data_IF_588524336745
#
_entry.id   IF_588524336745
#
_cell.length_a   1.000
_cell.length_b   1.000
_cell.length_c   1.000
_cell.angle_alpha   90.00
_cell.angle_beta   90.00
_cell.angle_gamma   90.00
#
_symmetry.space_group_name_H-M   'P 1'
#
loop_
_entity.id
_entity.type
_entity.pdbx_description
1 polymer ?
#
# COMPACT_ATOMS: atom_id res chain seq x y z
N UNK A 1 23.78 20.43 -47.31
CA UNK A 1 23.71 18.84 -47.77
C UNK A 1 22.90 17.99 -46.86
N UNK A 2 21.30 17.47 -47.29
CA UNK A 2 20.38 16.83 -46.72
C UNK A 2 21.00 15.57 -45.60
N UNK A 3 20.01 15.73 -44.53
CA UNK A 3 19.76 14.74 -43.54
C UNK A 3 19.17 13.82 -43.76
N UNK A 4 19.09 12.59 -44.32
CA UNK A 4 17.69 11.43 -44.73
C UNK A 4 18.32 9.96 -44.15
N UNK A 5 17.63 9.15 -43.34
CA UNK A 5 17.68 7.62 -42.76
C UNK A 5 18.29 8.05 -41.32
N UNK A 6 17.85 7.31 -40.40
CA UNK A 6 16.47 7.03 -39.90
C UNK A 6 16.54 7.01 -38.35
N UNK A 7 15.33 8.22 -37.64
CA UNK A 7 15.09 7.75 -36.77
C UNK A 7 13.28 8.09 -36.87
N UNK A 8 13.10 7.82 -38.34
CA UNK A 8 11.52 8.06 -38.90
C UNK A 8 11.27 6.52 -39.52
N UNK A 9 11.49 5.79 -38.52
CA UNK A 9 10.47 4.59 -39.02
C UNK A 9 9.73 4.03 -37.55
N UNK A 10 9.24 4.57 -36.57
CA UNK A 10 8.66 4.58 -35.73
C UNK A 10 7.16 5.13 -35.21
N UNK A 11 6.21 5.00 -36.76
CA UNK A 11 4.97 5.04 -36.51
C UNK A 11 4.12 3.98 -37.26
N UNK A 12 3.90 3.15 -36.64
CA UNK A 12 2.55 2.66 -37.07
C UNK A 12 1.42 2.16 -35.86
N UNK A 13 0.70 2.54 -35.47
CA UNK A 13 -0.22 2.39 -34.05
C UNK A 13 -0.33 1.01 -34.93
N UNK A 14 -0.68 0.19 -34.30
CA UNK A 14 -1.33 -0.84 -34.34
C UNK A 14 -2.84 -0.84 -34.23
N UNK A 15 -3.55 -1.21 -35.19
CA UNK A 15 -5.34 -0.86 -35.36
C UNK A 15 -5.44 -1.43 -33.49
N UNK A 16 -6.00 -0.53 -33.01
CA UNK A 16 -6.39 -0.71 -31.72
C UNK A 16 -6.72 0.53 -30.63
N UNK A 17 -5.69 1.52 -30.91
CA UNK A 17 -5.50 2.69 -30.71
C UNK A 17 -6.99 3.94 -31.13
N UNK A 18 -7.95 3.02 -30.52
CA UNK A 18 -9.04 4.16 -29.90
C UNK A 18 -8.87 3.84 -28.27
N UNK A 19 -7.91 3.99 -27.72
CA UNK A 19 -7.97 4.25 -26.37
C UNK A 19 -7.98 5.72 -25.82
N UNK A 20 -9.57 5.98 -26.14
CA UNK A 20 -9.95 7.03 -25.28
C UNK A 20 -8.95 8.18 -24.32
N UNK A 21 -8.53 8.92 -24.54
CA UNK A 21 -7.55 9.94 -23.49
C UNK A 21 -7.80 9.48 -22.09
N UNK A 22 -7.05 8.10 -21.77
CA UNK A 22 -7.16 7.55 -19.91
C UNK A 22 -6.44 8.70 -19.15
N UNK A 23 -6.64 9.47 -18.61
CA UNK A 23 -6.19 10.06 -17.70
C UNK A 23 -4.84 9.91 -17.34
N UNK A 24 -3.79 10.89 -17.18
CA UNK A 24 -2.32 10.50 -16.48
C UNK A 24 -2.67 9.48 -15.25
N UNK A 25 -2.87 8.08 -14.98
CA UNK A 25 -2.79 7.58 -13.71
C UNK A 25 -2.11 7.97 -12.56
N UNK A 26 -1.10 8.65 -13.23
CA UNK A 26 0.07 9.13 -11.75
C UNK A 26 -0.36 10.34 -11.34
N UNK A 27 -1.57 10.81 -12.45
CA UNK A 27 -1.94 12.07 -11.48
C UNK A 27 -3.34 12.05 -10.67
N UNK A 28 -3.53 10.49 -10.55
CA UNK A 28 -4.90 10.41 -9.53
C UNK A 28 -4.82 10.86 -8.16
N UNK A 29 -5.67 11.47 -7.80
CA UNK A 29 -6.13 12.17 -6.44
C UNK A 29 -5.29 10.82 -5.51
N UNK A 30 -5.94 10.75 -4.16
CA UNK A 30 -5.27 10.24 -3.15
C UNK A 30 -6.19 9.12 -2.87
N UNK A 31 -7.44 9.79 -3.15
CA UNK A 31 -8.68 8.84 -3.26
C UNK A 31 -9.74 9.24 -4.79
N UNK A 32 -9.56 8.16 -5.67
CA UNK A 32 -10.37 8.58 -6.76
C UNK A 32 -11.89 8.25 -6.79
N UNK A 33 -12.26 7.51 -5.78
CA UNK A 33 -13.60 7.49 -6.03
C UNK A 33 -14.66 8.19 -5.06
N UNK A 34 -13.68 8.88 -3.88
CA UNK A 34 -14.47 10.30 -3.46
C UNK A 34 -15.61 10.99 -3.73
N UNK A 35 -15.06 11.18 -4.75
CA UNK A 35 -15.78 12.77 -6.19
C UNK A 35 -17.24 12.10 -6.59
N UNK A 36 -17.60 10.42 -6.25
CA UNK A 36 -18.01 9.89 -7.19
C UNK A 36 -19.59 9.41 -6.21
N UNK A 37 -19.51 9.51 -4.77
CA UNK A 37 -20.26 9.33 -3.70
C UNK A 37 -21.46 10.44 -3.23
N UNK A 38 -22.22 10.42 -3.12
CA UNK A 38 -23.99 11.20 -3.08
C UNK A 38 -23.73 11.22 -1.34
N UNK A 39 -22.60 11.17 -0.71
CA UNK A 39 -22.53 11.87 0.62
C UNK A 39 -21.47 12.47 0.96
N UNK A 40 -21.50 13.24 2.01
CA UNK A 40 -21.00 14.30 2.82
C UNK A 40 -19.25 13.53 2.73
N UNK A 41 -17.89 13.67 1.99
CA UNK A 41 -16.91 13.58 2.21
C UNK A 41 -16.26 13.62 3.71
N UNK A 42 -15.54 12.70 4.37
CA UNK A 42 -15.08 13.42 5.49
C UNK A 42 -13.43 13.20 5.57
N UNK A 43 -12.46 13.56 5.97
CA UNK A 43 -11.19 13.97 6.16
C UNK A 43 -10.92 12.81 7.27
N UNK A 44 -9.65 11.73 7.24
CA UNK A 44 -8.85 10.54 8.22
C UNK A 44 -9.52 11.27 9.69
N UNK A 45 -9.03 12.84 9.96
CA UNK A 45 -9.14 13.09 11.20
C UNK A 45 -10.53 13.54 11.73
N UNK A 46 -11.50 13.64 10.74
CA UNK A 46 -12.80 14.04 10.81
C UNK A 46 -13.64 12.53 11.38
N UNK A 47 -13.33 11.52 10.25
CA UNK A 47 -13.71 9.91 10.31
C UNK A 47 -12.81 9.69 12.19
N UNK A 48 -12.10 9.77 12.40
CA UNK A 48 -11.44 9.29 13.74
C UNK A 48 -12.06 10.35 14.70
N UNK A 49 -11.88 11.59 14.68
CA UNK A 49 -13.30 12.20 15.52
C UNK A 49 -14.67 11.37 15.71
N UNK A 50 -15.31 11.36 14.50
CA UNK A 50 -16.64 10.47 14.50
C UNK A 50 -16.66 8.82 15.21
N UNK A 51 -15.36 8.61 15.05
CA UNK A 51 -15.29 6.85 15.34
C UNK A 51 -15.21 6.85 16.92
N UNK A 52 -14.13 7.97 17.63
CA UNK A 52 -14.10 8.17 19.01
C UNK A 52 -15.10 9.16 19.52
N UNK A 53 -16.12 9.70 19.31
CA UNK A 53 -17.16 10.50 19.78
C UNK A 53 -17.52 10.49 21.06
N UNK A 54 -17.79 9.40 21.57
CA UNK A 54 -17.97 9.35 23.18
C UNK A 54 -16.60 9.41 23.90
N UNK A 55 -15.16 9.88 23.45
CA UNK A 55 -14.29 9.58 24.55
C UNK A 55 -13.92 8.22 25.44
N UNK A 56 -14.60 7.32 25.39
CA UNK A 56 -14.52 5.94 25.58
C UNK A 56 -12.80 5.84 25.82
N UNK A 57 -12.45 4.85 26.30
CA UNK A 57 -10.93 4.81 26.90
C UNK A 57 -10.42 3.48 27.84
N UNK A 58 -9.46 2.83 27.99
CA UNK A 58 -9.02 2.78 28.94
C UNK A 58 -7.77 3.78 29.47
N UNK A 59 -7.56 4.01 30.59
CA UNK A 59 -6.85 5.22 30.98
C UNK A 59 -5.43 4.65 31.55
N UNK A 60 -4.04 5.49 30.88
CA UNK A 60 -2.87 5.36 31.20
C UNK A 60 -2.77 5.40 32.52
N UNK A 61 -3.19 4.68 33.59
CA UNK A 61 -3.07 4.96 35.07
C UNK A 61 -1.56 5.12 35.61
N UNK A 62 -0.31 4.58 35.01
CA UNK A 62 0.60 4.58 35.61
C UNK A 62 1.71 5.98 35.15
N UNK A 63 1.08 6.12 33.51
CA UNK A 63 1.50 7.57 33.13
C UNK A 63 3.01 7.35 32.66
N UNK A 64 3.07 5.82 31.75
CA UNK A 64 4.42 5.18 31.36
C UNK A 64 4.30 5.64 29.70
N UNK A 65 3.05 6.05 28.92
CA UNK A 65 2.95 6.26 27.68
C UNK A 65 2.32 5.49 27.05
N UNK A 66 1.67 4.08 27.83
CA UNK A 66 1.65 3.22 27.16
C UNK A 66 0.51 2.03 28.13
N UNK A 67 -0.74 2.22 27.25
CA UNK A 67 -1.72 1.74 28.43
C UNK A 67 -1.88 0.23 28.29
N UNK A 68 -1.26 -0.66 29.46
CA UNK A 68 -1.29 -2.23 29.02
C UNK A 68 -3.04 -2.53 29.68
N UNK A 69 -3.71 -3.67 28.65
CA UNK A 69 -4.40 -4.21 28.83
C UNK A 69 -4.15 -5.75 29.03
N UNK A 70 -4.88 -6.35 30.10
CA UNK A 70 -4.60 -7.88 30.54
C UNK A 70 -6.00 -8.51 29.96
N UNK A 71 -5.32 -9.57 28.98
CA UNK A 71 -6.39 -10.44 28.55
C UNK A 71 -6.81 -11.84 28.26
N UNK A 72 -7.91 -12.55 28.78
CA UNK A 72 -7.68 -13.69 28.80
C UNK A 72 -8.95 -14.74 27.74
N UNK A 73 -8.62 -15.93 27.93
CA UNK A 73 -9.68 -16.97 27.59
C UNK A 73 -10.27 -17.49 27.84
N UNK A 74 -11.11 -17.14 29.09
CA UNK A 74 -11.76 -17.89 29.82
C UNK A 74 -13.28 -17.83 29.67
N UNK A 75 -14.02 -18.64 30.27
CA UNK A 75 -15.47 -19.01 30.03
C UNK A 75 -15.58 -17.71 30.91
N UNK A 76 -16.52 -16.88 30.23
CA UNK A 76 -16.97 -15.14 30.79
C UNK A 76 -18.07 -15.62 32.06
N UNK A 77 -19.64 -16.51 31.30
CA UNK A 77 -20.43 -16.76 32.02
C UNK A 77 -21.10 -18.11 31.49
N UNK A 78 -22.47 -18.68 32.22
CA UNK A 78 -22.71 -19.88 32.06
C UNK A 78 -23.54 -19.79 30.94
N UNK A 79 -23.21 -21.40 29.76
CA UNK A 79 -24.08 -21.44 28.72
C UNK A 79 -23.03 -20.58 28.05
N UNK A 80 -21.94 -19.96 28.16
CA UNK A 80 -20.23 -19.92 27.23
C UNK A 80 -19.65 -21.00 27.10
N UNK A 81 -18.77 -20.76 26.03
CA UNK A 81 -18.06 -21.85 25.46
C UNK A 81 -16.38 -21.47 25.25
N UNK A 82 -15.30 -21.89 25.63
CA UNK A 82 -13.79 -21.28 25.16
C UNK A 82 -14.10 -21.24 24.47
N UNK A 83 -12.77 -20.25 23.68
CA UNK A 83 -12.13 -20.10 22.37
C UNK A 83 -11.68 -21.88 22.24
N UNK A 84 -11.48 -21.96 20.57
CA UNK A 84 -10.07 -22.79 20.46
C UNK A 84 -9.10 -22.15 19.82
N UNK A 85 -8.46 -23.19 19.63
CA UNK A 85 -6.85 -22.73 19.34
C UNK A 85 -6.62 -22.24 18.69
N UNK A 86 -7.43 -21.99 16.92
CA UNK A 86 -7.80 -21.07 16.06
C UNK A 86 -8.04 -19.22 16.33
N UNK A 87 -8.99 -20.12 17.19
CA UNK A 87 -9.60 -18.15 17.75
C UNK A 87 -8.70 -17.56 18.68
N UNK A 88 -8.27 -18.60 19.38
CA UNK A 88 -6.94 -18.00 20.26
C UNK A 88 -5.81 -17.59 19.30
N UNK A 89 -5.33 -17.89 18.61
CA UNK A 89 -4.42 -17.46 18.07
C UNK A 89 -4.25 -16.29 16.84
N UNK A 90 -5.64 -16.03 16.40
CA UNK A 90 -6.24 -14.89 15.15
C UNK A 90 -7.02 -14.08 16.52
N UNK A 91 -6.96 -14.34 17.85
CA UNK A 91 -7.25 -13.12 18.54
C UNK A 91 -5.93 -12.19 18.54
N UNK A 92 -4.99 -13.28 18.97
CA UNK A 92 -3.70 -12.25 19.35
C UNK A 92 -3.24 -11.81 18.13
N UNK A 93 -3.18 -12.12 16.87
CA UNK A 93 -2.51 -11.79 15.72
C UNK A 93 -3.69 -10.33 15.85
N UNK A 94 -4.89 -10.37 16.11
CA UNK A 94 -5.72 -9.07 15.70
C UNK A 94 -5.76 -8.21 17.19
N UNK A 95 -5.05 -8.54 18.42
CA UNK A 95 -4.82 -7.57 19.07
C UNK A 95 -3.39 -6.89 18.74
N UNK A 96 -2.08 -7.72 18.38
CA UNK A 96 -0.78 -7.59 17.89
C UNK A 96 -0.77 -6.26 16.95
N UNK A 97 -2.09 -6.40 16.01
CA UNK A 97 -2.10 -5.26 14.77
C UNK A 97 -2.85 -3.62 15.13
N UNK A 98 -3.68 -3.59 16.62
CA UNK A 98 -3.63 -2.97 17.27
C UNK A 98 -2.57 -2.54 18.11
N UNK A 99 -1.80 -2.93 18.57
CA UNK A 99 -0.81 -2.87 19.06
C UNK A 99 0.81 -1.99 18.42
N UNK A 100 0.27 -2.37 16.83
CA UNK A 100 1.41 -2.16 16.23
C UNK A 100 0.97 -0.40 16.00
N UNK A 101 0.01 -0.36 15.68
CA UNK A 101 -0.61 1.48 15.52
C UNK A 101 -0.56 2.57 16.31
N UNK A 102 -0.68 1.81 17.97
CA UNK A 102 -1.31 2.67 18.36
C UNK A 102 -0.41 2.15 20.13
N UNK A 103 -0.06 3.40 21.13
CA UNK A 103 0.43 2.71 22.36
C UNK A 103 -1.08 2.24 23.26
N UNK A 104 -0.84 1.27 23.02
CA UNK A 104 -1.27 0.44 24.14
C UNK A 104 -0.61 -1.43 23.93
N UNK A 105 0.10 -1.88 24.57
CA UNK A 105 -0.16 -3.27 24.76
C UNK A 105 -1.28 -4.67 25.67
N UNK A 106 -0.95 -5.25 25.00
CA UNK A 106 -2.06 -6.93 25.58
C UNK A 106 -1.01 -7.93 26.17
N UNK A 107 -1.54 -7.97 27.07
CA UNK A 107 -0.63 -9.33 27.97
C UNK A 107 -1.49 -10.16 28.83
N UNK A 108 -1.55 -11.52 28.37
CA UNK A 108 -2.07 -12.66 28.54
C UNK A 108 -1.79 -12.91 30.21
N UNK A 109 -3.13 -12.67 31.09
CA UNK A 109 -2.99 -12.61 32.28
C UNK A 109 -1.72 -11.53 33.62
N UNK A 110 -1.76 -10.46 32.63
CA UNK A 110 -0.71 -9.36 33.25
C UNK A 110 -1.59 -9.28 34.96
N UNK A 111 -0.63 -9.04 36.32
CA UNK A 111 -0.82 -8.93 37.77
C UNK A 111 -1.16 -7.76 37.93
N UNK A 112 -0.89 -6.50 36.96
CA UNK A 112 -1.24 -5.19 36.92
C UNK A 112 -1.75 -4.54 35.83
N UNK A 113 -2.86 -4.58 35.16
CA UNK A 113 -3.21 -4.24 34.10
C UNK A 113 -3.87 -2.62 34.59
N UNK A 114 -3.99 -2.38 33.31
CA UNK A 114 -4.99 -0.65 33.09
C UNK A 114 -6.34 -1.39 32.64
N UNK A 115 -6.58 -2.23 32.19
CA UNK A 115 -7.50 -2.53 31.64
C UNK A 115 -7.77 -4.21 31.49
N UNK A 116 -8.78 -4.50 31.17
CA UNK A 116 -9.29 -6.00 31.70
C UNK A 116 -10.35 -6.43 30.24
N UNK A 117 -9.81 -7.64 29.46
CA UNK A 117 -10.27 -8.03 28.30
C UNK A 117 -11.22 -9.74 28.54
N UNK A 118 -12.06 -10.02 28.17
CA UNK A 118 -12.26 -11.26 28.29
C UNK A 118 -12.63 -11.65 26.80
N UNK A 119 -12.08 -13.04 26.79
CA UNK A 119 -12.46 -13.32 24.78
C UNK A 119 -13.42 -15.03 25.46
N UNK A 120 -14.79 -15.12 24.75
CA UNK A 120 -15.39 -16.22 25.08
C UNK A 120 -16.41 -16.26 23.84
N UNK A 121 -16.90 -16.99 23.47
CA UNK A 121 -17.99 -17.98 22.93
C UNK A 121 -19.47 -17.84 23.60
N UNK A 122 -20.08 -17.00 22.74
CA UNK A 122 -21.64 -17.23 23.36
C UNK A 122 -22.54 -16.72 21.75
N UNK A 123 -23.75 -18.09 22.09
CA UNK A 123 -24.80 -17.73 20.64
C UNK A 123 -25.66 -16.52 21.34
N UNK A 124 -25.81 -15.53 22.66
CA UNK A 124 -26.88 -14.46 22.71
C UNK A 124 -26.68 -13.48 21.48
N UNK A 125 -25.89 -13.14 20.78
CA UNK A 125 -25.41 -12.71 19.83
C UNK A 125 -25.54 -13.33 18.48
N UNK A 126 -26.28 -12.79 17.24
CA UNK A 126 -26.02 -13.24 16.15
C UNK A 126 -25.02 -13.56 15.41
N UNK A 127 -24.23 -12.34 15.52
CA UNK A 127 -23.06 -12.48 15.17
C UNK A 127 -21.60 -12.12 15.91
N UNK A 128 -21.70 -11.50 16.62
CA UNK A 128 -20.50 -10.60 17.89
C UNK A 128 -20.72 -9.65 18.54
N UNK A 129 -20.13 -9.34 20.11
CA UNK A 129 -20.39 -8.20 20.65
C UNK A 129 -19.14 -7.50 21.38
N UNK A 130 -18.81 -6.60 21.40
CA UNK A 130 -17.62 -6.74 22.28
C UNK A 130 -17.84 -5.16 22.80
N UNK A 131 -17.59 -5.28 23.94
CA UNK A 131 -17.62 -4.07 25.20
C UNK A 131 -16.76 -2.94 25.42
N UNK A 132 -17.43 -1.60 25.11
CA UNK A 132 -16.76 -0.70 26.00
C UNK A 132 -16.12 -0.63 26.74
N UNK A 133 -14.45 0.39 26.58
CA UNK A 133 -13.90 -0.03 28.42
C UNK A 133 -14.63 0.60 29.31
N UNK A 134 -14.68 -0.27 30.49
CA UNK A 134 -15.89 0.24 31.63
C UNK A 134 -14.76 -0.83 32.78
N UNK A 135 -15.19 -1.58 33.57
CA UNK A 135 -14.74 -2.53 34.51
C UNK A 135 -14.03 -3.53 34.20
N UNK A 136 -14.98 -4.45 33.01
CA UNK A 136 -13.94 -5.50 32.33
C UNK A 136 -14.50 -5.28 31.04
N UNK A 137 -13.84 -5.34 29.88
CA UNK A 137 -14.12 -5.34 28.37
C UNK A 137 -14.82 -7.04 28.16
N UNK A 138 -15.63 -7.20 26.85
CA UNK A 138 -15.43 -8.38 26.40
C UNK A 138 -15.49 -8.46 25.21
N UNK A 139 -15.33 -9.64 24.42
CA UNK A 139 -15.24 -9.93 23.32
C UNK A 139 -15.73 -11.22 23.40
N UNK A 140 -17.35 -11.04 22.85
CA UNK A 140 -18.04 -12.10 23.09
C UNK A 140 -18.25 -12.59 21.35
N UNK A 141 -18.51 -14.02 20.56
CA UNK A 141 -18.16 -14.21 19.36
C UNK A 141 -19.29 -15.39 19.19
N UNK A 142 -19.71 -15.49 18.46
CA UNK A 142 -20.72 -16.46 18.27
C UNK A 142 -20.02 -17.48 16.85
N UNK A 143 -19.80 -18.58 17.80
CA UNK A 143 -19.50 -19.67 17.28
C UNK A 143 -20.12 -20.51 15.80
N UNK A 144 -21.41 -20.17 15.85
CA UNK A 144 -22.15 -20.55 15.05
C UNK A 144 -23.04 -19.64 13.82
N UNK A 145 -21.43 -18.18 13.80
CA UNK A 145 -21.72 -17.72 12.26
C UNK A 145 -20.58 -18.26 11.58
N UNK A 146 -20.73 -17.98 10.30
CA UNK A 146 -19.89 -17.84 9.19
C UNK A 146 -18.25 -18.64 9.92
N UNK A 147 -17.37 -17.74 9.74
CA UNK A 147 -16.22 -18.35 9.89
C UNK A 147 -15.77 -17.77 11.50
N UNK A 148 -16.57 -17.84 12.15
CA UNK A 148 -16.15 -17.41 13.29
C UNK A 148 -15.39 -18.42 14.68
N UNK A 149 -15.13 -19.99 13.78
CA UNK A 149 -15.31 -20.96 14.21
C UNK A 149 -13.88 -21.03 14.13
N UNK A 150 -13.43 -20.81 13.00
CA UNK A 150 -12.15 -20.68 12.17
C UNK A 150 -12.09 -19.52 11.29
N UNK A 151 -11.90 -18.22 12.59
CA UNK A 151 -10.91 -17.43 11.82
C UNK A 151 -9.51 -17.12 11.49
N UNK A 152 -9.40 -16.94 10.13
CA UNK A 152 -8.08 -17.07 9.31
C UNK A 152 -8.40 -15.44 8.50
N UNK A 153 -7.11 -15.40 7.70
CA UNK A 153 -6.18 -14.39 6.85
C UNK A 153 -7.44 -13.95 6.04
N UNK A 154 -7.98 -12.67 5.92
CA UNK A 154 -9.18 -11.90 4.58
C UNK A 154 -10.63 -12.76 5.06
N UNK A 155 -10.41 -13.35 6.29
CA UNK A 155 -12.59 -13.76 6.19
C UNK A 155 -13.07 -12.95 7.76
N UNK A 156 -14.27 -13.24 7.30
CA UNK A 156 -15.15 -12.53 8.26
C UNK A 156 -14.82 -12.56 10.03
N UNK A 157 -14.40 -14.22 10.24
CA UNK A 157 -14.21 -14.16 11.59
C UNK A 157 -13.02 -13.41 12.10
N UNK A 158 -11.69 -13.64 11.14
CA UNK A 158 -10.06 -12.53 11.65
C UNK A 158 -10.87 -10.91 11.73
N UNK A 159 -11.78 -10.40 10.85
CA UNK A 159 -12.17 -9.15 10.55
C UNK A 159 -12.81 -9.28 12.10
N UNK A 160 -14.02 -9.95 12.17
CA UNK A 160 -14.68 -10.06 13.92
C UNK A 160 -14.13 -9.45 15.17
N UNK A 161 -12.84 -10.55 15.23
CA UNK A 161 -11.76 -10.01 16.39
C UNK A 161 -11.47 -8.91 16.33
N UNK A 162 -10.59 -8.42 15.53
CA UNK A 162 -10.23 -6.78 15.03
C UNK A 162 -11.26 -5.78 15.56
N UNK A 163 -12.16 -6.30 14.98
CA UNK A 163 -13.69 -4.95 15.17
C UNK A 163 -14.08 -5.23 16.74
N UNK A 164 -14.64 -6.33 17.25
CA UNK A 164 -14.82 -6.61 18.75
C UNK A 164 -13.65 -5.52 19.82
N UNK A 165 -12.56 -6.14 19.26
CA UNK A 165 -11.05 -5.59 19.97
C UNK A 165 -11.35 -3.99 19.97
N UNK A 166 -11.68 -3.47 18.85
CA UNK A 166 -12.11 -1.94 18.34
C UNK A 166 -12.62 -1.18 19.02
N UNK A 167 -13.72 -2.26 19.34
CA UNK A 167 -14.78 -1.51 20.46
C UNK A 167 -14.20 -1.61 22.01
N UNK A 168 -13.28 -2.68 22.37
CA UNK A 168 -12.69 -2.61 23.26
C UNK A 168 -11.41 -1.28 23.73
N UNK A 169 -11.25 -0.93 22.79
CA UNK A 169 -9.96 0.50 23.05
C UNK A 169 -11.23 1.25 22.70
N UNK A 170 -12.28 1.63 22.54
CA UNK A 170 -13.13 2.55 22.66
C UNK A 170 -13.32 3.40 21.45
N UNK A 171 -13.46 2.45 20.23
CA UNK A 171 -13.78 2.69 18.79
C UNK A 171 -15.21 2.31 18.70
N UNK A 172 -16.00 3.17 18.11
CA UNK A 172 -17.44 2.94 18.09
C UNK A 172 -17.77 2.73 15.92
N UNK A 173 -18.88 2.42 16.13
CA UNK A 173 -18.96 2.25 14.68
C UNK A 173 -19.11 3.76 14.04
N UNK A 174 -19.38 3.71 13.13
CA UNK A 174 -19.06 4.78 12.54
C UNK A 174 -20.11 5.67 11.99
N UNK A 175 -21.05 5.51 12.36
CA UNK A 175 -22.15 5.63 12.43
C UNK A 175 -22.92 5.32 13.72
N UNK A 176 -24.69 5.63 13.43
CA UNK A 176 -25.05 5.51 14.41
C UNK A 176 -26.35 4.03 14.93
N UNK A 177 -25.49 3.40 13.89
CA UNK A 177 -26.51 1.89 13.27
C UNK A 177 -25.88 0.48 14.85
N UNK A 178 -26.43 -0.05 15.02
CA UNK A 178 -26.00 -1.59 15.58
C UNK A 178 -26.54 -3.02 14.97
N UNK A 179 -27.87 -3.02 15.96
CA UNK A 179 -28.49 -4.39 15.21
C UNK A 179 -29.60 -4.18 13.94
N UNK A 180 -29.95 -4.70 13.59
CA UNK A 180 -31.07 -4.52 12.73
C UNK A 180 -31.06 -4.58 11.40
N UNK A 181 -30.00 -5.13 10.50
CA UNK A 181 -29.55 -5.03 9.10
C UNK A 181 -29.51 -3.31 8.35
N UNK A 182 -28.49 -2.39 9.15
CA UNK A 182 -28.59 -1.61 8.59
C UNK A 182 -27.93 -1.48 7.05
N UNK A 183 -28.31 -0.83 6.02
CA UNK A 183 -27.94 0.02 4.48
C UNK A 183 -26.97 1.27 4.79
N UNK A 184 -26.34 1.08 3.72
CA UNK A 184 -25.14 2.03 3.76
C UNK A 184 -26.03 3.62 3.25
N UNK A 185 -26.99 3.70 2.05
CA UNK A 185 -27.95 4.29 2.19
C UNK A 185 -27.97 5.47 2.73
N UNK A 186 -28.88 5.14 3.84
CA UNK A 186 -30.02 5.46 4.57
C UNK A 186 -29.04 5.72 6.41
N UNK A 187 -28.02 4.55 6.45
CA UNK A 187 -27.41 4.64 7.80
C UNK A 187 -25.79 5.21 8.32
N UNK A 188 -24.83 5.17 7.11
CA UNK A 188 -23.53 5.36 6.62
C UNK A 188 -23.94 7.43 6.68
N UNK A 189 -23.23 8.00 8.01
CA UNK A 189 -23.02 9.26 7.45
C UNK A 189 -22.40 9.80 6.89
N UNK A 190 -21.22 9.25 6.56
CA UNK A 190 -20.18 10.11 5.65
C UNK A 190 -19.75 9.19 4.72
N UNK A 191 -19.27 9.23 3.69
CA UNK A 191 -19.07 8.52 2.00
C UNK A 191 -18.20 7.54 2.60
N UNK A 192 -16.80 7.27 3.67
CA UNK A 192 -15.70 6.64 4.01
C UNK A 192 -16.48 5.33 4.96
N UNK A 193 -17.52 5.83 5.73
CA UNK A 193 -18.00 4.50 6.50
C UNK A 193 -18.17 3.37 5.86
N UNK A 194 -17.34 2.81 5.26
CA UNK A 194 -17.09 1.19 4.71
C UNK A 194 -16.12 0.67 5.29
N UNK A 195 -15.91 -0.65 5.16
CA UNK A 195 -14.71 -1.64 5.54
C UNK A 195 -13.52 -1.20 5.08
N UNK A 196 -13.30 -0.35 3.55
CA UNK A 196 -12.12 0.14 3.17
C UNK A 196 -11.62 1.01 3.78
N UNK A 197 -12.12 1.67 4.59
CA UNK A 197 -11.38 2.71 5.72
C UNK A 197 -11.63 2.24 6.92
N UNK A 198 -12.73 1.70 7.28
CA UNK A 198 -12.85 1.72 8.96
C UNK A 198 -13.16 -0.44 9.12
N UNK A 199 -12.68 -1.29 9.82
CA UNK A 199 -12.97 -2.35 9.97
C UNK A 199 -14.30 -2.22 10.86
N UNK A 200 -14.45 -1.15 11.86
CA UNK A 200 -16.08 -0.93 12.57
C UNK A 200 -17.10 -0.22 11.68
N UNK A 201 -16.87 -0.50 10.72
CA UNK A 201 -18.32 -0.43 9.34
C UNK A 201 -18.67 -1.35 9.18
N UNK A 202 -20.09 -1.40 9.08
CA UNK A 202 -21.42 -2.98 8.76
C UNK A 202 -21.21 -2.50 6.77
N UNK A 203 -20.62 -1.70 6.38
CA UNK A 203 -20.60 -1.43 4.66
C UNK A 203 -19.62 -1.60 4.18
N UNK A 204 -20.14 -2.39 3.15
CA UNK A 204 -19.29 -2.95 2.42
C UNK A 204 -18.20 -1.98 1.44
N UNK A 205 -16.54 -2.34 1.22
CA UNK A 205 -15.56 -1.09 0.32
C UNK A 205 -16.38 -0.95 -1.10
N UNK A 206 -17.25 -1.78 -1.81
CA UNK A 206 -17.69 -1.11 -3.00
C UNK A 206 -18.53 0.11 -3.28
N UNK A 207 -19.28 0.66 -1.69
CA UNK A 207 -20.26 1.57 -1.15
C UNK A 207 -19.39 2.60 -1.47
N UNK A 208 -17.79 2.46 -1.11
CA UNK A 208 -17.13 3.95 -1.14
C UNK A 208 -16.52 3.57 -2.84
N UNK A 209 -16.93 2.12 -3.44
CA UNK A 209 -16.16 2.50 -4.92
C UNK A 209 -14.87 1.80 -4.99
N UNK A 210 -14.54 1.11 -3.95
CA UNK A 210 -13.24 -0.18 -4.03
C UNK A 210 -14.11 -1.63 -4.03
N UNK A 211 -12.87 -2.37 -4.70
CA UNK A 211 -13.34 -3.83 -4.57
C UNK A 211 -12.25 -4.50 -4.02
N UNK A 212 -12.70 -5.30 -2.95
CA UNK A 212 -11.58 -6.54 -2.47
C UNK A 212 -12.20 -7.79 -3.06
N UNK A 213 -12.71 -8.30 -4.23
CA UNK A 213 -13.28 -9.50 -4.32
C UNK A 213 -14.08 -10.29 -3.26
N UNK A 214 -14.62 -10.14 -2.23
CA UNK A 214 -15.12 -10.79 -1.14
C UNK A 214 -14.27 -11.07 0.04
N UNK A 215 -12.76 -10.27 -0.08
CA UNK A 215 -11.72 -10.62 1.12
C UNK A 215 -12.11 -9.26 2.21
N UNK A 216 -12.04 -9.45 3.09
CA UNK A 216 -11.91 -8.48 4.47
C UNK A 216 -11.05 -8.15 4.75
N UNK A 217 -10.87 -6.84 5.46
CA UNK A 217 -9.63 -6.36 6.44
C UNK A 217 -9.33 -7.05 7.74
N UNK A 218 -8.03 -7.61 7.94
CA UNK A 218 -7.87 -8.36 8.81
C UNK A 218 -6.88 -7.69 10.11
N UNK A 219 -7.15 -6.35 10.18
CA UNK A 219 -6.21 -5.45 10.69
C UNK A 219 -7.03 -3.89 10.82
N UNK A 220 -6.37 -3.10 11.72
CA UNK A 220 -7.14 -1.81 11.07
C UNK A 220 -6.36 -0.91 9.91
N UNK A 221 -8.27 -0.63 9.57
CA UNK A 221 -7.63 0.15 8.57
C UNK A 221 -7.84 1.91 8.58
N UNK A 222 -7.35 2.58 7.50
CA UNK A 222 -6.64 4.47 7.67
C UNK A 222 -7.56 4.79 8.84
N UNK A 223 -8.85 5.01 8.75
CA UNK A 223 -9.61 5.63 9.93
C UNK A 223 -9.64 4.88 11.15
N UNK A 224 -9.35 3.83 11.29
CA UNK A 224 -9.45 3.09 12.68
C UNK A 224 -7.84 3.26 13.03
N UNK A 225 -6.96 3.10 12.41
CA UNK A 225 -5.95 3.67 13.21
C UNK A 225 -5.59 5.52 13.15
N UNK A 226 -6.41 5.95 12.61
CA UNK A 226 -6.36 7.43 13.34
C UNK A 226 -6.89 7.58 14.46
N UNK A 227 -7.84 7.06 14.69
CA UNK A 227 -9.07 6.71 15.67
C UNK A 227 -8.61 5.97 17.09
N UNK A 228 -7.45 4.99 16.43
CA UNK A 228 -6.82 4.63 18.05
C UNK A 228 -5.50 5.70 18.49
N UNK A 229 -5.35 5.89 17.41
CA UNK A 229 -4.08 7.07 18.02
C UNK A 229 -4.44 8.44 18.29
N UNK A 230 -5.89 8.73 18.06
CA UNK A 230 -5.92 9.55 18.67
C UNK A 230 -6.73 9.01 19.92
N UNK A 231 -7.02 8.22 20.44
CA UNK A 231 -7.37 7.88 21.82
C UNK A 231 -5.77 7.72 22.68
N UNK A 232 -5.31 6.98 22.12
CA UNK A 232 -4.02 6.04 22.72
C UNK A 232 -2.89 6.90 22.48
N UNK A 233 -2.50 7.54 21.63
CA UNK A 233 -0.73 8.03 20.75
C UNK A 233 -0.44 7.01 19.82
N UNK A 234 0.55 7.61 18.90
CA UNK A 234 1.16 6.71 17.22
C UNK A 234 2.14 5.93 18.24
N UNK A 235 1.95 4.94 17.91
CA UNK A 235 3.35 3.56 18.50
C UNK A 235 4.39 3.80 17.53
N UNK A 236 5.24 4.85 17.16
CA UNK A 236 6.70 4.91 16.26
C UNK A 236 7.13 3.88 16.69
N UNK A 237 7.34 3.32 17.14
CA UNK A 237 8.37 2.24 17.69
C UNK A 237 8.09 0.93 16.76
N UNK A 238 7.24 0.66 16.27
CA UNK A 238 6.74 -0.27 15.30
C UNK A 238 7.21 -0.24 14.12
N UNK A 239 7.98 -1.18 13.56
CA UNK A 239 8.81 -1.06 12.16
C UNK A 239 9.56 0.07 11.76
N UNK A 240 10.29 0.79 13.00
CA UNK A 240 10.94 1.85 13.01
C UNK A 240 12.30 1.85 12.40
N UNK A 241 12.23 1.11 11.35
CA UNK A 241 13.93 0.72 10.60
C UNK A 241 13.28 0.09 9.33
N UNK A 242 14.29 0.31 8.26
CA UNK A 242 13.84 -0.17 6.39
C UNK A 242 12.98 -1.55 6.68
N UNK A 243 11.74 -1.15 6.47
CA UNK A 243 10.53 -2.22 6.14
C UNK A 243 10.26 -2.73 4.78
N UNK A 244 10.09 -4.03 3.89
CA UNK A 244 9.68 -4.08 3.18
C UNK A 244 8.19 -4.63 3.53
N UNK A 245 7.20 -4.45 2.80
CA UNK A 245 5.89 -4.72 2.99
C UNK A 245 5.43 -5.68 0.90
N UNK A 246 4.38 -6.60 1.45
CA UNK A 246 4.44 -7.21 -0.05
C UNK A 246 4.66 -8.83 -0.05
N UNK A 247 5.39 -8.49 -1.01
CA UNK A 247 6.52 -9.76 -1.35
C UNK A 247 7.74 -9.56 -0.80
N UNK A 248 8.50 -10.71 -0.46
CA UNK A 248 9.86 -10.11 0.42
C UNK A 248 9.90 -9.19 1.87
N UNK A 249 8.28 -9.23 1.80
CA UNK A 249 8.39 -8.28 3.33
C UNK A 249 8.94 -9.42 4.88
N UNK A 250 9.73 -8.36 5.50
CA UNK A 250 10.19 -8.26 6.74
C UNK A 250 9.36 -7.41 7.47
N UNK A 251 8.27 -7.31 7.55
CA UNK A 251 7.09 -6.48 8.45
C UNK A 251 6.71 -7.41 9.44
N UNK A 252 6.79 -8.62 9.73
CA UNK A 252 6.43 -9.70 10.04
C UNK A 252 5.06 -9.66 11.02
N UNK A 253 3.94 -9.22 9.57
CA UNK A 253 2.58 -9.66 10.12
C UNK A 253 2.34 -10.45 8.69
N UNK A 254 1.42 -11.46 9.30
CA UNK A 254 0.35 -12.05 8.08
C UNK A 254 -0.28 -11.35 7.01
N UNK A 255 -0.98 -10.19 7.24
CA UNK A 255 -1.34 -9.18 6.71
C UNK A 255 -0.62 -8.54 5.84
N UNK A 256 0.62 -8.40 6.03
CA UNK A 256 1.58 -6.85 5.21
C UNK A 256 2.51 -8.30 4.32
N UNK A 257 2.63 -9.51 4.24
CA UNK A 257 3.59 -10.60 3.71
C UNK A 257 2.50 -11.41 2.65
N UNK A 258 3.14 -11.41 1.76
CA UNK A 258 2.72 -11.70 0.10
C UNK A 258 3.89 -13.05 -0.18
N UNK A 259 3.13 -14.32 -0.10
CA UNK A 259 4.37 -15.12 -0.66
C UNK A 259 4.21 -15.90 -2.21
N UNK A 260 2.98 -15.68 -2.78
CA UNK A 260 2.24 -16.01 -3.98
C UNK A 260 1.20 -14.82 -4.81
N UNK A 261 1.80 -15.09 -5.99
CA UNK A 261 0.82 -14.05 -6.75
C UNK A 261 -0.67 -14.07 -6.46
N UNK A 262 -1.10 -14.86 -6.38
CA UNK A 262 -2.34 -15.33 -5.85
C UNK A 262 -2.91 -14.65 -4.20
N UNK A 263 -1.92 -14.39 -4.01
CA UNK A 263 -2.19 -13.65 -2.38
C UNK A 263 -2.96 -12.52 -2.24
N UNK A 264 -3.73 -11.95 -1.70
CA UNK A 264 -4.52 -10.49 -1.67
C UNK A 264 -3.19 -10.06 -0.70
N UNK A 265 -3.17 -8.89 -1.41
CA UNK A 265 -2.38 -7.38 -0.66
C UNK A 265 -4.00 -6.89 -0.37
N UNK A 266 -4.31 -6.76 0.85
CA UNK A 266 -5.08 -5.95 1.74
C UNK A 266 -5.47 -5.32 3.06
N UNK A 267 -4.28 -4.20 3.24
CA UNK A 267 -4.17 -4.03 4.46
C UNK A 267 -3.50 -2.17 4.22
N UNK A 268 -3.71 -1.71 5.52
CA UNK A 268 -3.11 0.06 5.48
C UNK A 268 -1.88 -0.24 6.24
N UNK A 269 -0.68 0.50 5.94
CA UNK A 269 0.36 0.51 5.88
C UNK A 269 0.55 1.58 7.53
N UNK A 270 1.11 1.05 8.63
CA UNK A 270 1.63 1.82 9.99
C UNK A 270 2.68 1.52 9.42
N UNK A 271 3.55 2.86 9.72
CA UNK A 271 5.35 2.67 9.91
C UNK A 271 5.96 3.99 10.85
N UNK A 272 6.87 3.10 11.93
CA UNK A 272 7.62 4.46 12.85
C UNK A 272 8.86 5.30 12.44
N UNK A 273 9.24 4.78 11.18
CA UNK A 273 10.39 5.23 10.06
C UNK A 273 11.02 4.58 9.56
N UNK A 274 12.40 4.86 8.68
CA UNK A 274 13.16 3.67 8.15
C UNK A 274 13.22 4.63 6.48
N UNK A 275 13.37 3.55 5.75
CA UNK A 275 13.72 3.39 4.65
C UNK A 275 12.76 2.27 3.66
N UNK A 276 11.50 2.52 3.29
CA UNK A 276 10.54 1.61 3.65
C UNK A 276 10.14 1.55 2.08
N UNK A 277 9.62 0.14 1.68
CA UNK A 277 9.35 -0.37 0.54
C UNK A 277 8.08 -1.10 0.12
N UNK A 278 7.02 -0.30 -0.51
CA UNK A 278 6.00 -1.17 -1.04
C UNK A 278 6.54 -2.28 -2.28
N UNK A 279 6.30 -3.30 -1.85
CA UNK A 279 7.18 -4.31 -3.13
C UNK A 279 6.09 -5.27 -3.61
N UNK A 280 5.44 -5.12 -4.81
CA UNK A 280 4.33 -5.83 -5.57
C UNK A 280 4.86 -6.69 -6.91
N UNK A 281 6.04 -6.98 -6.87
CA UNK A 281 7.22 -7.65 -8.04
C UNK A 281 5.97 -8.68 -8.65
N UNK A 282 5.83 -9.59 -7.59
CA UNK A 282 5.03 -10.60 -8.51
C UNK A 282 4.28 -11.12 -8.54
N UNK A 283 3.54 -9.68 -9.01
CA UNK A 283 1.66 -9.36 -9.83
C UNK A 283 1.75 -9.32 -11.15
N UNK A 284 0.92 -9.19 -12.24
CA UNK A 284 1.25 -9.07 -13.47
C UNK A 284 -0.12 -8.51 -13.82
N UNK A 285 -0.58 -8.38 -12.84
CA UNK A 285 -2.02 -7.30 -13.03
C UNK A 285 -1.59 -5.84 -13.38
N UNK A 286 -2.36 -4.62 -14.35
CA UNK A 286 -1.85 -3.53 -14.27
C UNK A 286 -1.99 -3.47 -12.16
N UNK A 287 -1.13 -2.24 -12.21
CA UNK A 287 -1.14 -1.51 -10.81
C UNK A 287 -1.20 -0.13 -10.82
N UNK A 288 -2.15 0.33 -9.93
CA UNK A 288 -1.47 1.94 -9.27
C UNK A 288 -1.23 1.82 -8.04
N UNK A 289 0.26 2.25 -7.82
CA UNK A 289 0.63 2.34 -6.23
C UNK A 289 1.53 3.86 -6.40
N UNK A 290 0.50 4.39 -4.89
CA UNK A 290 0.69 5.45 -4.53
C UNK A 290 1.80 5.50 -3.08
N UNK A 291 2.73 6.72 -3.33
CA UNK A 291 3.21 6.11 -1.96
C UNK A 291 2.97 7.45 -1.50
N UNK A 292 2.48 8.16 -1.39
CA UNK A 292 1.56 9.28 -0.45
C UNK A 292 0.80 8.69 0.84
N UNK A 293 1.33 9.32 1.76
CA UNK A 293 0.34 9.40 2.88
C UNK A 293 -1.34 9.40 2.71
N UNK A 294 -2.23 9.03 3.70
CA UNK A 294 -3.25 9.35 3.57
C UNK A 294 -4.06 9.01 1.90
N UNK A 295 -3.54 7.67 1.41
CA UNK A 295 -3.95 7.82 -0.30
C UNK A 295 -4.21 6.34 -0.23
N UNK A 296 -4.73 6.07 -1.46
CA UNK A 296 -4.70 4.43 -1.64
C UNK A 296 -4.44 3.92 -3.12
N UNK A 297 -3.92 2.94 -3.25
CA UNK A 297 -3.60 1.50 -4.36
C UNK A 297 -4.14 0.74 -4.67
N UNK A 298 -4.24 0.38 -5.64
CA UNK A 298 -4.46 -0.51 -6.51
C UNK A 298 -3.73 -1.99 -6.93
N UNK A 299 -3.76 -2.70 -6.51
CA UNK A 299 -2.49 -3.71 -6.56
C UNK A 299 -3.03 -5.23 -6.36
N UNK A 300 -2.42 -5.88 -7.53
CA UNK A 300 -2.94 -7.22 -7.33
C UNK A 300 -4.20 -7.65 -7.90
N UNK A 301 -4.95 -6.84 -8.89
CA UNK A 301 -6.28 -6.68 -9.80
C UNK A 301 -7.49 -6.43 -9.42
N UNK A 302 -7.25 -5.73 -7.86
CA UNK A 302 -8.34 -4.95 -7.03
C UNK A 302 -8.21 -3.64 -6.92
N UNK A 303 -8.73 -3.13 -6.42
CA UNK A 303 -9.30 -1.50 -6.35
C UNK A 303 -9.11 -0.65 -4.82
N UNK A 304 -8.63 0.40 -4.69
CA UNK A 304 -8.45 0.64 -3.24
C UNK A 304 -7.81 0.02 -2.13
N UNK A 305 -7.36 -1.09 -2.36
CA UNK A 305 -6.89 -2.48 -1.81
C UNK A 305 -5.86 -2.08 -0.47
N UNK A 306 -4.85 -1.60 -0.82
CA UNK A 306 -3.70 -0.64 -0.16
C UNK A 306 -3.36 0.47 0.20
N UNK A 307 -3.45 0.41 1.38
CA UNK A 307 -3.57 2.18 1.53
C UNK A 307 -2.24 2.58 2.69
N UNK A 308 -2.02 3.74 2.40
CA UNK A 308 -0.66 4.06 3.95
C UNK A 308 -1.57 5.49 4.66
N UNK A 309 -1.08 4.85 6.08
CA UNK A 309 -1.83 5.79 7.04
C UNK A 309 -1.53 7.00 7.26
N UNK A 310 -2.26 7.97 7.97
CA UNK A 310 -1.59 9.39 7.69
C UNK A 310 -0.40 9.40 8.90
N UNK A 311 0.75 10.48 8.21
CA UNK A 311 2.03 10.71 8.95
C UNK A 311 3.00 9.58 8.61
N UNK A 312 2.74 8.54 7.60
CA UNK A 312 3.98 7.69 7.25
C UNK A 312 4.31 8.51 5.96
N UNK A 313 5.36 7.88 5.58
CA UNK A 313 5.95 8.42 4.58
C UNK A 313 6.84 6.80 4.06
N UNK A 314 6.00 6.38 2.78
CA UNK A 314 6.79 5.22 2.04
C UNK A 314 7.86 5.76 0.93
N UNK A 315 9.42 5.47 1.46
CA UNK A 315 10.32 5.86 0.27
C UNK A 315 10.37 5.01 -1.12
N UNK A 316 10.03 3.50 -1.07
CA UNK A 316 10.52 2.40 -2.42
C UNK A 316 9.53 1.80 -2.53
N UNK A 317 9.35 1.86 -4.00
CA UNK A 317 7.79 1.22 -4.64
C UNK A 317 8.17 0.30 -5.70
N UNK A 318 8.22 -0.98 -5.68
CA UNK A 318 8.43 -2.15 -7.16
C UNK A 318 7.18 -2.71 -8.05
N UNK A 319 6.62 -2.09 -8.78
CA UNK A 319 5.48 -2.68 -9.23
C UNK A 319 5.91 -4.18 -9.93
N UNK A 320 4.95 -4.95 -10.81
CA UNK A 320 4.89 -6.30 -11.17
C UNK A 320 5.55 -6.11 -12.77
N UNK A 321 4.92 -6.99 -13.45
CA UNK A 321 5.19 -7.18 -14.51
C UNK A 321 3.64 -6.92 -15.69
N UNK A 322 2.92 -6.01 -15.00
CA UNK A 322 1.90 -5.24 -15.80
C UNK A 322 1.97 -3.92 -16.00
N UNK A 323 1.52 -3.01 -16.88
CA UNK A 323 1.44 -2.00 -17.02
C UNK A 323 1.23 -0.77 -15.89
N UNK A 324 1.95 -0.56 -15.24
CA UNK A 324 2.00 0.07 -13.34
C UNK A 324 2.19 1.36 -13.93
N UNK A 325 1.28 2.31 -13.12
CA UNK A 325 1.46 3.26 -12.83
C UNK A 325 2.39 3.74 -11.05
N UNK A 326 3.15 4.37 -11.20
CA UNK A 326 3.61 4.28 -9.32
C UNK A 326 3.72 6.00 -9.63
N UNK A 327 3.56 6.19 -8.21
CA UNK A 327 3.29 7.68 -7.61
C UNK A 327 4.23 7.65 -6.43
N UNK A 328 5.55 8.11 -6.31
CA UNK A 328 6.44 8.98 -5.32
C UNK A 328 5.64 10.06 -4.76
N UNK A 329 6.29 10.60 -3.56
CA UNK A 329 5.69 11.67 -2.64
C UNK A 329 6.41 13.07 -2.72
N UNK A 330 6.68 13.33 -1.43
CA UNK A 330 7.81 14.71 -1.13
C UNK A 330 9.07 14.47 -0.34
N UNK A 331 9.35 12.46 -0.31
CA UNK A 331 10.51 12.40 0.25
C UNK A 331 11.21 11.86 -1.22
N UNK A 332 12.13 11.58 -1.10
CA UNK A 332 13.89 11.33 -2.18
C UNK A 332 12.61 9.31 -2.76
N UNK A 333 12.64 9.11 -3.55
CA UNK A 333 12.03 8.02 -3.96
C UNK A 333 12.87 7.06 -4.65
N UNK A 334 12.83 5.69 -4.66
CA UNK A 334 13.42 4.81 -5.14
C UNK A 334 12.03 3.96 -6.00
N UNK A 335 12.04 4.07 -7.40
CA UNK A 335 11.02 3.58 -7.90
C UNK A 335 10.97 2.46 -9.18
N UNK A 336 10.78 1.12 -9.52
CA UNK A 336 10.61 0.57 -10.06
C UNK A 336 9.56 -0.34 -10.66
N UNK A 337 9.73 0.52 -12.03
CA UNK A 337 8.00 -0.44 -12.74
C UNK A 337 8.50 -1.83 -12.80
N UNK A 338 9.04 -2.90 -12.68
CA UNK A 338 8.77 -4.01 -13.50
C UNK A 338 9.38 -4.18 -14.58
N UNK A 339 8.45 -5.13 -15.21
CA UNK A 339 8.32 -5.02 -16.44
C UNK A 339 7.06 -4.74 -17.14
N UNK A 340 6.90 -4.60 -18.39
CA UNK A 340 5.50 -3.83 -19.07
C UNK A 340 6.21 -2.17 -19.55
N UNK A 341 5.12 -1.75 -20.09
CA UNK A 341 5.23 0.16 -19.95
C UNK A 341 4.52 0.86 -19.04
N UNK A 342 5.81 0.97 -17.93
CA UNK A 342 5.77 1.75 -16.56
C UNK A 342 5.18 3.20 -17.23
N UNK A 343 4.12 4.08 -15.94
CA UNK A 343 4.26 5.34 -15.89
C UNK A 343 4.86 5.59 -14.63
N UNK A 344 6.26 6.62 -14.38
CA UNK A 344 6.74 6.50 -13.06
C UNK A 344 6.41 8.11 -13.04
N UNK A 345 5.96 8.62 -11.77
CA UNK A 345 5.60 9.50 -11.19
C UNK A 345 6.79 9.99 -10.01
N UNK A 346 7.73 11.09 -9.89
CA UNK A 346 8.54 11.15 -9.05
C UNK A 346 7.97 11.70 -7.59
N UNK A 347 6.96 13.15 -8.31
CA UNK A 347 6.35 14.12 -7.67
C UNK A 347 7.39 14.95 -6.99
N UNK A 348 7.80 15.19 -5.52
CA UNK A 348 8.88 16.23 -5.04
C UNK A 348 10.06 15.11 -4.65
N UNK A 349 11.05 15.70 -4.28
CA UNK A 349 12.41 15.02 -3.55
C UNK A 349 13.42 14.66 -4.88
N UNK A 350 14.27 14.00 -4.63
CA UNK A 350 15.67 13.68 -5.32
C UNK A 350 15.09 12.06 -6.08
N UNK A 351 14.57 11.97 -6.89
CA UNK A 351 14.14 10.53 -7.16
C UNK A 351 15.00 9.95 -7.94
N UNK A 352 15.21 8.17 -8.00
CA UNK A 352 15.85 7.30 -8.75
C UNK A 352 14.74 6.65 -9.05
N UNK A 353 14.74 6.49 -10.71
CA UNK A 353 14.34 5.50 -11.38
C UNK A 353 15.65 4.31 -11.68
N UNK A 354 14.86 2.94 -10.99
CA UNK A 354 15.43 2.02 -11.39
C UNK A 354 15.69 0.94 -12.04
N UNK A 355 15.96 0.47 -13.17
CA UNK A 355 15.92 -0.91 -14.20
C UNK A 355 17.01 -1.77 -13.76
N UNK A 356 16.38 -3.07 -13.58
CA UNK A 356 17.32 -3.98 -13.50
C UNK A 356 17.72 -5.10 -14.56
N UNK A 357 16.77 -4.85 -15.73
CA UNK A 357 16.78 -6.19 -16.64
C UNK A 357 16.78 -5.21 -17.85
N UNK A 358 17.04 -6.05 -18.95
CA UNK A 358 16.46 -5.24 -20.31
C UNK A 358 15.01 -5.15 -20.64
N UNK A 359 14.78 -6.29 -20.00
CA UNK A 359 12.86 -6.77 -19.88
C UNK A 359 11.85 -5.49 -19.57
N UNK A 360 12.88 -4.93 -18.59
CA UNK A 360 11.86 -3.76 -17.88
C UNK A 360 11.51 -2.76 -18.64
N UNK A 361 11.99 -2.21 -19.26
CA UNK A 361 11.64 -1.35 -20.24
C UNK A 361 12.48 -1.42 -22.06
N UNK A 362 11.44 -2.10 -22.62
CA UNK A 362 11.82 -2.97 -23.79
C UNK A 362 11.36 -1.29 -24.85
N UNK A 363 12.05 -1.66 -26.39
CA UNK A 363 11.99 -0.63 -27.42
C UNK A 363 9.97 -0.66 -27.75
N UNK A 364 9.45 -1.86 -27.28
CA UNK A 364 7.91 -2.14 -27.60
C UNK A 364 7.30 -1.58 -26.55
N UNK A 365 7.89 -1.82 -24.91
CA UNK A 365 6.66 -1.79 -24.28
C UNK A 365 8.01 -0.21 -23.10
N UNK A 366 7.97 0.27 -23.57
CA UNK A 366 8.89 1.57 -22.94
C UNK A 366 8.16 2.58 -21.68
N UNK A 367 8.92 2.23 -20.66
CA UNK A 367 8.54 3.02 -19.29
C UNK A 367 8.77 4.57 -19.82
N UNK A 368 7.50 5.31 -19.30
CA UNK A 368 7.64 6.80 -19.23
C UNK A 368 7.78 7.26 -17.48
N UNK A 369 8.61 8.04 -17.28
CA UNK A 369 9.16 9.24 -16.47
C UNK A 369 8.07 9.97 -16.52
N UNK A 370 7.74 10.42 -15.88
CA UNK A 370 6.36 11.60 -15.97
C UNK A 370 6.86 13.36 -15.70
N UNK A 371 8.16 13.01 -15.07
CA UNK A 371 8.50 14.60 -14.45
C UNK A 371 9.31 15.02 -13.81
N UNK A 372 10.54 13.85 -15.07
CA UNK A 372 12.01 13.61 -14.56
C UNK A 372 12.43 15.40 -14.44
N UNK A 373 13.34 15.61 -13.67
CA UNK A 373 14.08 16.80 -13.25
C UNK A 373 15.64 16.35 -13.40
N UNK A 374 16.17 16.78 -14.09
CA UNK A 374 17.70 17.10 -14.96
C UNK A 374 18.71 17.46 -13.71
N UNK A 375 19.76 17.46 -12.86
CA UNK A 375 20.23 17.93 -12.03
C UNK A 375 20.06 16.86 -10.78
N UNK A 376 18.57 16.54 -10.38
CA UNK A 376 18.22 16.07 -9.50
C UNK A 376 17.74 14.70 -9.62
N UNK A 377 17.18 14.49 -10.13
CA UNK A 377 16.38 12.88 -10.04
C UNK A 377 17.94 12.08 -11.09
N UNK A 378 17.83 10.54 -10.98
CA UNK A 378 18.31 10.06 -11.27
C UNK A 378 17.54 8.67 -12.02
N UNK A 379 18.54 8.13 -13.06
CA UNK A 379 17.66 7.31 -13.51
C UNK A 379 19.12 5.82 -13.51
N UNK A 380 18.96 5.13 -12.49
CA UNK A 380 20.02 3.73 -12.09
C UNK A 380 19.50 2.82 -13.20
N UNK A 381 21.06 2.97 -14.21
CA UNK A 381 21.27 1.16 -14.97
C UNK A 381 22.42 0.55 -14.16
N UNK A 382 22.71 0.43 -13.34
CA UNK A 382 23.93 -0.30 -12.75
C UNK A 382 23.72 -1.59 -12.48
N UNK A 383 22.41 -1.84 -12.12
CA UNK A 383 21.75 -3.31 -12.31
C UNK A 383 21.62 -3.83 -13.85
N UNK A 384 21.15 -3.22 -14.24
CA UNK A 384 20.87 -3.38 -15.90
C UNK A 384 21.95 -3.75 -16.51
N UNK A 385 22.96 -3.08 -16.63
CA UNK A 385 23.77 -2.93 -16.97
C UNK A 385 25.37 -4.09 -16.56
N UNK A 386 25.29 -4.58 -15.29
CA UNK A 386 25.90 -5.65 -15.02
C UNK A 386 25.09 -6.98 -15.11
N UNK A 387 23.71 -6.86 -15.61
CA UNK A 387 23.03 -8.88 -15.80
C UNK A 387 23.47 -9.00 -17.04
N UNK A 388 23.59 -7.68 -17.53
CA UNK A 388 23.39 -7.54 -19.48
C UNK A 388 25.20 -7.43 -19.31
N UNK A 389 26.35 -7.57 -19.22
CA UNK A 389 27.99 -7.31 -18.96
C UNK A 389 28.30 -6.52 -19.95
N UNK A 390 27.13 -5.01 -19.35
CA UNK A 390 28.13 -4.23 -20.21
C UNK A 390 28.75 -3.39 -18.80
N UNK A 391 30.20 -3.41 -19.48
CA UNK A 391 31.14 -2.46 -18.46
C UNK A 391 30.82 -0.77 -18.46
N UNK A 392 30.27 -0.25 -19.06
CA UNK A 392 30.06 1.68 -19.52
C UNK A 392 29.27 1.42 -20.89
N UNK A 393 28.75 2.60 -20.21
CA UNK A 393 27.98 3.32 -21.83
C UNK A 393 28.35 3.79 -23.01
N UNK A 394 28.80 3.98 -23.61
CA UNK A 394 28.88 4.50 -25.50
C UNK A 394 28.17 5.18 -26.22
N UNK A 395 27.97 6.95 -25.47
CA UNK A 395 27.06 7.52 -26.55
C UNK A 395 27.55 7.71 -27.42
N UNK A 396 26.48 7.30 -28.56
CA UNK A 396 26.85 7.72 -30.63
C UNK A 396 25.66 8.30 -30.84
N UNK A 397 25.93 8.62 -32.01
CA UNK A 397 24.66 9.09 -33.21
C UNK A 397 24.05 7.97 -33.89
N UNK A 398 24.73 6.95 -34.00
CA UNK A 398 24.27 5.69 -35.03
C UNK A 398 25.10 4.25 -34.67
N UNK A 399 24.00 3.75 -34.06
CA UNK A 399 24.69 2.11 -33.61
C UNK A 399 25.53 1.70 -34.57
N UNK A 400 26.41 0.96 -34.28
CA UNK A 400 27.78 0.00 -34.56
C UNK A 400 27.75 -1.49 -34.49
N UNK A 401 26.70 -1.60 -33.57
CA UNK A 401 27.19 -3.49 -32.74
C UNK A 401 28.07 -3.23 -31.80
N UNK A 402 28.32 -2.81 -30.75
CA UNK A 402 28.87 -2.84 -29.86
C UNK A 402 27.84 -2.55 -28.67
N UNK A 403 28.27 -3.58 -27.67
CA UNK A 403 27.58 -4.23 -26.65
C UNK A 403 27.44 -2.08 -25.85
N UNK A 404 26.85 -2.07 -25.05
CA UNK A 404 26.69 -0.49 -24.42
C UNK A 404 26.95 0.49 -24.89
N UNK A 405 26.11 0.14 -26.73
CA UNK A 405 26.29 2.03 -27.49
C UNK A 405 24.71 2.47 -26.98
N UNK A 406 24.36 4.09 -26.74
CA UNK A 406 23.84 4.53 -26.07
C UNK A 406 23.34 5.16 -27.29
N UNK A 407 21.63 5.87 -27.10
CA UNK A 407 21.48 7.55 -28.05
C UNK A 407 20.70 7.65 -26.99
N UNK A 408 20.82 9.24 -26.72
CA UNK A 408 20.52 9.77 -25.79
C UNK A 408 20.14 11.18 -26.85
N UNK A 409 18.16 11.30 -27.06
CA UNK A 409 17.99 12.71 -27.53
C UNK A 409 16.87 13.18 -26.99
N UNK A 410 17.02 14.38 -26.66
CA UNK A 410 15.70 15.63 -26.34
C UNK A 410 15.00 16.14 -26.94
N UNK A 411 13.76 16.66 -27.36
CA UNK A 411 12.92 17.18 -28.34
C UNK A 411 12.57 18.22 -26.95
N UNK A 412 12.89 19.39 -27.12
CA UNK A 412 12.68 20.46 -26.60
C UNK A 412 11.37 21.16 -26.77
N UNK A 413 10.67 20.77 -28.32
CA UNK A 413 9.02 20.96 -28.21
C UNK A 413 7.90 19.99 -27.74
N UNK A 414 8.12 19.08 -26.88
CA UNK A 414 7.58 17.84 -26.91
C UNK A 414 7.56 17.59 -25.10
N UNK A 415 8.91 18.00 -24.99
CA UNK A 415 9.25 17.66 -23.89
C UNK A 415 10.14 16.59 -23.18
N UNK A 416 10.07 15.96 -24.51
CA UNK A 416 10.60 14.58 -24.34
C UNK A 416 12.00 14.13 -24.57
N UNK A 417 12.76 13.94 -23.36
CA UNK A 417 13.77 12.74 -23.80
C UNK A 417 13.67 11.25 -23.94
N UNK A 418 14.62 10.87 -25.17
CA UNK A 418 14.45 9.42 -25.05
C UNK A 418 16.02 8.64 -24.69
N UNK A 419 16.27 7.81 -24.13
CA UNK A 419 17.45 6.79 -23.90
C UNK A 419 17.24 5.27 -24.56
N UNK A 420 18.15 5.01 -25.20
CA UNK A 420 18.14 3.97 -25.99
C UNK A 420 19.22 2.87 -26.22
N UNK A 421 19.68 1.80 -25.58
CA UNK A 421 20.58 1.27 -25.39
C UNK A 421 20.71 -0.31 -25.92
N UNK A 422 21.59 -0.52 -26.90
CA UNK A 422 22.48 -1.77 -27.56
C UNK A 422 22.72 -2.44 -26.35
N UNK A 423 22.33 -3.56 -25.42
CA UNK A 423 22.73 -4.08 -25.20
C UNK A 423 23.86 -5.56 -25.24
N UNK A 424 23.43 -6.14 -26.64
CA UNK A 424 23.88 -7.23 -26.64
C UNK A 424 24.86 -7.09 -28.05
N UNK A 425 25.07 -5.66 -28.70
CA UNK A 425 25.95 -5.32 -29.20
C UNK A 425 25.29 -5.64 -30.97
N UNK A 426 24.00 -5.90 -30.95
CA UNK A 426 23.56 -6.59 -32.51
C UNK A 426 23.41 -5.05 -33.53
N UNK A 427 23.49 -4.58 -33.04
CA UNK A 427 23.02 -3.35 -33.75
C UNK A 427 21.62 -2.53 -33.64
N UNK A 428 20.52 -3.62 -32.81
CA UNK A 428 19.66 -3.11 -32.10
C UNK A 428 19.62 -2.68 -30.75
N UNK A 429 18.67 -1.82 -30.64
CA UNK A 429 18.38 -1.54 -28.81
C UNK A 429 17.63 -2.52 -28.17
N UNK A 430 18.30 -3.16 -27.34
CA UNK A 430 17.34 -3.65 -26.39
C UNK A 430 16.31 -3.15 -25.29
N UNK A 431 16.66 -1.97 -24.77
CA UNK A 431 16.02 -1.22 -24.15
C UNK A 431 16.02 0.58 -24.62
N UNK A 432 14.52 0.60 -23.75
CA UNK A 432 14.04 2.20 -24.48
C UNK A 432 13.66 2.40 -23.61
N UNK A 433 13.80 3.87 -22.59
CA UNK A 433 12.90 4.89 -22.00
C UNK A 433 12.65 6.07 -22.04
N UNK A 434 11.76 6.68 -22.00
CA UNK A 434 11.16 7.95 -22.27
C UNK A 434 11.02 8.67 -21.12
N UNK A 435 11.44 9.70 -21.12
CA UNK A 435 11.52 10.54 -19.53
C UNK A 435 10.76 11.95 -20.15
N UNK A 436 9.98 13.04 -19.53
CA UNK A 436 9.49 13.70 -19.65
C UNK A 436 10.11 14.84 -18.95
N UNK A 437 10.99 15.74 -19.59
CA UNK A 437 11.99 16.38 -19.04
C UNK A 437 13.00 16.31 -19.58
N UNK A 438 14.35 17.30 -19.92
CA UNK A 438 15.50 16.87 -19.73
C UNK A 438 16.56 15.51 -19.81
N UNK A 439 17.03 15.02 -20.13
CA UNK A 439 18.13 14.18 -19.25
C UNK A 439 19.36 14.26 -19.79
N UNK A 440 20.33 14.68 -18.52
CA UNK A 440 21.61 15.09 -19.00
C UNK A 440 22.93 13.34 -18.76
N UNK A 441 23.55 13.53 -19.34
CA UNK A 441 24.36 12.18 -18.93
C UNK A 441 24.92 12.08 -17.31
N UNK A 442 25.54 12.90 -16.80
CA UNK A 442 25.53 13.17 -15.11
C UNK A 442 24.10 12.66 -14.59
N UNK A 443 22.97 12.49 -14.93
CA UNK A 443 21.87 11.69 -14.38
C UNK A 443 21.65 10.08 -14.19
N UNK A 444 22.38 9.90 -15.13
CA UNK A 444 22.81 8.56 -15.42
C UNK A 444 23.60 7.96 -14.65
N UNK A 445 22.92 6.97 -13.80
CA UNK A 445 24.28 5.92 -12.25
C UNK A 445 24.00 4.83 -13.53
N UNK A 446 25.55 4.66 -13.52
CA UNK A 446 26.12 3.13 -13.71
C UNK A 446 27.31 2.18 -13.11
N UNK A 447 27.61 1.45 -13.22
CA UNK A 447 28.28 0.73 -12.06
C UNK A 447 29.94 1.11 -11.96
N UNK A 448 30.37 1.52 -13.23
CA UNK A 448 31.27 2.69 -13.53
C UNK A 448 31.18 4.02 -14.21
N UNK A 449 30.86 4.69 -13.41
CA UNK A 449 30.30 6.17 -13.92
C UNK A 449 31.86 6.56 -14.24
N UNK A 450 32.85 6.61 -14.30
CA UNK A 450 34.74 7.19 -14.82
C UNK A 450 34.31 6.55 -16.18
N UNK A 451 33.82 5.30 -16.33
CA UNK A 451 34.25 5.38 -17.87
C UNK A 451 33.17 5.53 -19.23
N UNK A 452 32.75 6.19 -18.47
CA UNK A 452 31.61 6.67 -20.20
C UNK A 452 32.30 7.58 -21.07
N UNK A 453 31.92 7.43 -22.20
CA UNK A 453 32.71 7.80 -23.18
C UNK A 453 31.69 8.35 -24.81
N UNK A 454 32.04 9.45 -24.32
CA UNK A 454 31.35 10.06 -25.81
C UNK A 454 32.42 9.56 -27.20
N UNK A 455 32.06 9.61 -28.16
CA UNK A 455 32.27 8.75 -29.22
C UNK A 455 32.11 9.83 -30.62
#
# INVERSE_FOLDING_TARGET
MRLSNTLQSFHAPLAGDQQSAVADATLRPNDPSESNIDKPSFTVDQAARQITRTGHRWFDANRDGITQISYSFNKHARGHTAFNATQKEQARRSMQSWEDVANVSFQEGSRRPEGLLAFSNSTDYEVAFGQYPGQEGKVLINPRFGTNTNPALHNHGRMTLTHEIGHNLGLLHPGTYNFGNPNYRDHALYAQDTRAYSVMSYFDAPEAGKHFNGKLPSAPMMDDIAAAQRVYGANNTTRNSDTTYGFNSNAGRDYLELNSRHDTALFCVWDGGGVDTLDFSKYHQNQTINLRAESFSDVGGLVGNVSIAKGVTLENAIGGSGHDSIIGNQANNVLKGGAGADRLRGAGGADTFAYDNASDSTPEYPDQIMDFVTGVDRIDLSNLLGNAGVDALRFVRRLTGKPGEAILDYNRTTNLSRLAIDLTGNGRFDFFLKAYGPINVPDIITANPGRQRYA
#
